data_IF_905688456904
#
_entry.id   IF_905688456904
#
_cell.length_a   1.000
_cell.length_b   1.000
_cell.length_c   1.000
_cell.angle_alpha   90.00
_cell.angle_beta   90.00
_cell.angle_gamma   90.00
#
_symmetry.space_group_name_H-M   'P 1'
#
loop_
_entity.id
_entity.type
_entity.pdbx_description
1 polymer ?
#
# COMPACT_ATOMS: atom_id res chain seq x y z
N UNK A 1 8.48 43.01 67.46
CA UNK A 1 7.59 41.67 66.96
C UNK A 1 8.47 40.94 65.81
N UNK A 2 7.83 39.71 65.44
CA UNK A 2 8.81 39.10 64.38
C UNK A 2 7.55 38.56 63.82
N UNK A 3 7.84 39.19 62.24
CA UNK A 3 6.48 39.19 61.40
C UNK A 3 7.14 37.58 60.85
N UNK A 4 5.95 36.34 61.25
CA UNK A 4 6.58 34.98 60.22
C UNK A 4 6.60 34.93 58.92
N UNK A 5 7.75 34.46 58.23
CA UNK A 5 8.21 34.52 57.06
C UNK A 5 7.26 33.83 56.16
N UNK A 6 6.19 33.92 55.08
CA UNK A 6 5.46 33.71 54.45
C UNK A 6 6.53 31.64 53.62
N UNK A 7 5.66 30.83 53.56
CA UNK A 7 5.86 29.49 53.18
C UNK A 7 6.01 30.07 51.46
N UNK A 8 7.19 28.99 50.98
CA UNK A 8 7.59 29.35 49.75
C UNK A 8 6.65 28.89 48.81
N UNK A 9 6.28 29.69 48.00
CA UNK A 9 5.10 29.39 46.98
C UNK A 9 5.67 28.42 46.00
N UNK A 10 4.85 27.65 46.48
CA UNK A 10 5.21 26.42 45.45
C UNK A 10 4.69 26.82 44.12
N UNK A 11 5.97 26.25 42.89
CA UNK A 11 5.55 26.58 41.99
C UNK A 11 4.39 25.95 41.42
N UNK A 12 2.82 26.95 41.30
CA UNK A 12 2.03 26.16 40.78
C UNK A 12 2.26 25.71 39.29
N UNK A 13 2.25 24.40 38.97
CA UNK A 13 2.42 23.75 37.54
C UNK A 13 1.58 24.54 36.77
N UNK A 14 1.74 25.22 35.54
CA UNK A 14 1.26 26.09 34.56
C UNK A 14 0.07 25.07 34.22
N UNK A 15 -1.08 25.06 34.21
CA UNK A 15 -1.91 24.82 33.93
C UNK A 15 -1.82 24.07 32.57
N UNK A 16 -1.60 23.16 31.77
CA UNK A 16 -1.95 22.40 30.41
C UNK A 16 -3.08 22.27 30.32
N UNK A 17 -3.83 23.09 29.13
CA UNK A 17 -5.14 21.69 28.77
C UNK A 17 -4.36 20.81 27.58
N UNK A 18 -4.65 19.60 28.05
CA UNK A 18 -4.47 18.54 26.80
C UNK A 18 -5.35 17.28 26.82
N UNK A 19 -5.42 17.24 25.68
CA UNK A 19 -6.51 16.45 25.11
C UNK A 19 -6.35 15.24 25.64
N UNK A 20 -7.65 14.77 26.16
CA UNK A 20 -7.17 13.45 27.45
C UNK A 20 -7.19 11.89 26.01
N UNK A 21 -6.37 11.08 26.22
CA UNK A 21 -6.37 10.16 25.40
C UNK A 21 -7.06 9.16 26.05
N UNK A 22 -7.68 8.76 26.93
CA UNK A 22 -8.59 7.71 27.60
C UNK A 22 -9.48 7.81 28.54
N UNK A 23 -10.09 7.48 28.45
CA UNK A 23 -11.91 7.13 29.46
C UNK A 23 -11.11 7.14 30.95
N UNK A 24 -10.31 6.53 30.93
CA UNK A 24 -9.76 6.42 32.56
C UNK A 24 -8.25 8.21 32.70
N UNK A 25 -8.12 8.58 31.77
CA UNK A 25 -7.73 9.85 32.59
C UNK A 25 -9.04 10.91 32.42
N UNK A 26 -9.97 10.58 31.72
CA UNK A 26 -10.92 11.75 31.61
C UNK A 26 -11.71 11.50 33.14
N UNK A 27 -11.52 10.27 33.42
CA UNK A 27 -12.36 10.15 35.46
C UNK A 27 -11.56 10.59 36.38
N UNK A 28 -10.22 10.67 36.01
CA UNK A 28 -9.46 10.72 36.86
C UNK A 28 -9.33 11.80 36.99
N UNK A 29 -9.36 12.85 36.02
CA UNK A 29 -9.45 14.60 36.11
C UNK A 29 -10.44 15.15 36.16
N UNK A 30 -11.74 14.57 35.63
CA UNK A 30 -13.17 15.04 36.27
C UNK A 30 -13.41 14.65 37.67
N UNK A 31 -13.10 13.77 38.45
CA UNK A 31 -12.77 13.72 39.86
C UNK A 31 -11.62 14.69 40.62
N UNK A 32 -10.86 14.54 39.90
CA UNK A 32 -10.14 15.84 40.03
C UNK A 32 -10.15 17.10 40.49
N UNK A 33 -11.19 17.59 39.39
CA UNK A 33 -11.57 18.54 39.29
C UNK A 33 -12.89 19.17 39.72
N UNK A 34 -14.03 17.90 40.31
CA UNK A 34 -15.01 17.83 41.19
C UNK A 34 -14.86 17.84 42.81
N UNK A 35 -13.65 17.14 43.30
CA UNK A 35 -13.09 17.21 44.74
C UNK A 35 -12.79 18.77 44.96
N UNK A 36 -11.81 19.78 44.11
CA UNK A 36 -11.02 20.82 44.05
C UNK A 36 -12.26 21.64 44.56
N UNK A 37 -13.40 21.83 43.71
CA UNK A 37 -14.22 22.36 43.48
C UNK A 37 -15.06 22.34 44.44
N UNK A 38 -15.41 21.15 45.22
CA UNK A 38 -16.03 20.66 46.46
C UNK A 38 -14.98 21.28 48.05
N UNK A 39 -13.94 21.21 47.84
CA UNK A 39 -13.23 21.70 48.70
C UNK A 39 -13.14 23.46 49.08
N UNK A 40 -13.40 24.07 47.98
CA UNK A 40 -13.50 25.09 47.70
C UNK A 40 -14.52 26.33 48.86
N UNK A 41 -13.98 27.01 49.47
CA UNK A 41 -14.56 27.79 50.55
C UNK A 41 -15.29 28.96 50.11
N UNK A 42 -16.65 28.87 49.48
CA UNK A 42 -17.32 29.87 48.72
C UNK A 42 -18.50 29.19 48.68
N UNK A 43 -19.17 29.89 47.93
CA UNK A 43 -20.64 29.65 47.59
C UNK A 43 -20.57 28.01 46.94
N UNK A 44 -22.04 28.13 47.06
CA UNK A 44 -22.83 26.58 46.85
C UNK A 44 -21.64 26.14 45.33
N UNK A 45 -21.41 24.73 45.56
CA UNK A 45 -20.44 23.88 44.55
C UNK A 45 -21.63 23.85 43.46
N UNK A 46 -23.12 23.36 43.69
CA UNK A 46 -23.91 22.77 43.10
C UNK A 46 -23.94 22.77 41.23
N UNK A 47 -24.09 23.51 41.28
CA UNK A 47 -23.84 23.98 39.32
C UNK A 47 -22.71 24.16 39.00
N UNK A 48 -21.79 24.33 39.03
CA UNK A 48 -20.16 23.91 38.65
C UNK A 48 -20.04 22.34 38.46
N UNK A 49 -20.71 21.37 39.76
CA UNK A 49 -20.68 19.76 39.66
C UNK A 49 -21.67 19.38 38.84
N UNK A 50 -22.61 20.44 38.70
CA UNK A 50 -23.26 19.78 37.29
C UNK A 50 -22.68 19.67 36.15
N UNK A 51 -22.34 20.79 35.75
CA UNK A 51 -21.85 21.03 34.67
C UNK A 51 -20.21 20.90 34.35
N UNK A 52 -19.54 19.82 35.35
CA UNK A 52 -18.46 19.22 35.05
C UNK A 52 -18.70 17.80 34.16
N UNK A 53 -19.96 17.29 35.31
CA UNK A 53 -20.74 16.20 35.23
C UNK A 53 -21.54 15.96 33.57
N UNK A 54 -21.89 17.14 32.86
CA UNK A 54 -22.55 17.15 31.70
C UNK A 54 -20.95 17.23 31.09
N UNK A 55 -20.22 17.52 31.30
CA UNK A 55 -18.98 17.67 30.10
C UNK A 55 -18.07 16.38 30.22
N UNK A 56 -18.01 15.81 31.28
CA UNK A 56 -17.62 14.04 30.85
C UNK A 56 -18.34 13.23 30.18
N UNK A 57 -19.71 13.44 30.18
CA UNK A 57 -20.77 12.66 29.21
C UNK A 57 -20.16 13.07 27.69
N UNK A 58 -20.03 14.19 27.44
CA UNK A 58 -19.93 14.63 26.45
C UNK A 58 -18.40 14.42 26.08
N UNK A 59 -17.62 14.52 26.33
CA UNK A 59 -15.95 13.99 26.25
C UNK A 59 -15.97 12.34 26.14
N UNK A 60 -16.87 11.58 26.92
CA UNK A 60 -17.27 9.85 26.58
C UNK A 60 -17.04 9.92 25.48
N UNK A 61 -18.38 10.75 25.12
CA UNK A 61 -18.99 10.32 23.47
C UNK A 61 -18.09 10.81 22.93
N UNK A 62 -17.13 12.10 22.73
CA UNK A 62 -16.26 12.04 21.87
C UNK A 62 -15.38 11.39 21.33
N UNK A 63 -14.71 11.02 22.43
CA UNK A 63 -13.67 9.71 22.51
C UNK A 63 -14.28 8.07 21.72
N UNK A 64 -15.48 7.75 22.15
CA UNK A 64 -15.71 6.98 21.35
C UNK A 64 -16.33 7.25 20.12
N UNK A 65 -16.81 7.83 19.30
CA UNK A 65 -16.53 8.06 18.22
C UNK A 65 -15.30 8.91 17.49
N UNK A 66 -14.34 9.03 18.19
CA UNK A 66 -13.14 9.29 17.70
C UNK A 66 -12.40 7.78 17.37
N UNK A 67 -12.62 6.64 18.15
CA UNK A 67 -12.49 5.22 18.01
C UNK A 67 -12.89 4.60 16.71
N UNK A 68 -14.62 5.32 16.67
CA UNK A 68 -14.94 4.34 15.47
C UNK A 68 -14.66 5.46 14.58
N UNK A 69 -14.56 6.37 14.10
CA UNK A 69 -13.94 7.21 13.07
C UNK A 69 -11.94 6.73 12.62
N UNK A 70 -11.48 6.44 13.34
CA UNK A 70 -9.89 5.72 13.49
C UNK A 70 -10.41 4.36 12.74
N UNK A 71 -11.39 3.90 13.17
CA UNK A 71 -11.48 1.91 12.81
C UNK A 71 -11.72 2.49 11.30
N UNK A 72 -13.16 3.47 11.06
CA UNK A 72 -13.61 3.93 9.55
C UNK A 72 -12.67 3.77 8.77
N UNK A 73 -11.47 5.19 8.90
CA UNK A 73 -10.46 4.85 8.36
C UNK A 73 -9.39 4.28 8.44
N UNK A 74 -8.91 3.77 9.20
CA UNK A 74 -8.11 2.22 8.87
C UNK A 74 -8.72 1.60 7.69
N UNK A 75 -10.40 1.36 7.90
CA UNK A 75 -10.81 -0.05 7.16
C UNK A 75 -11.05 0.98 5.54
N UNK A 76 -11.39 2.08 5.49
CA UNK A 76 -11.63 2.77 4.19
C UNK A 76 -9.67 2.64 3.24
N UNK A 77 -8.55 3.40 4.29
CA UNK A 77 -7.25 2.67 4.05
C UNK A 77 -7.16 1.85 3.32
N UNK A 78 -7.41 0.43 3.81
CA UNK A 78 -7.45 -0.25 3.43
C UNK A 78 -8.17 -1.18 2.51
N UNK A 79 -9.39 -0.80 2.22
CA UNK A 79 -9.94 -0.97 0.86
C UNK A 79 -9.37 0.15 -0.19
N UNK A 80 -9.15 1.03 -0.33
CA UNK A 80 -8.16 2.01 -1.32
C UNK A 80 -6.87 1.23 -1.58
N UNK A 81 -6.13 0.88 -0.51
CA UNK A 81 -5.09 0.20 -0.74
C UNK A 81 -5.64 -1.32 -1.77
N UNK A 82 -6.26 -2.01 -1.64
CA UNK A 82 -6.82 -3.33 -2.18
C UNK A 82 -7.19 -2.88 -3.33
N UNK A 83 -8.62 -2.22 -3.44
CA UNK A 83 -8.84 -1.20 -4.76
C UNK A 83 -7.60 -1.14 -5.91
N UNK A 84 -6.57 -0.04 -5.67
CA UNK A 84 -5.83 0.48 -5.95
C UNK A 84 -5.01 -0.55 -6.95
N UNK A 85 -3.93 -1.67 -5.92
CA UNK A 85 -3.78 -2.46 -6.02
C UNK A 85 -3.98 -3.62 -7.29
N UNK A 86 -5.52 -3.77 -7.18
CA UNK A 86 -6.15 -4.25 -8.13
C UNK A 86 -6.13 -3.68 -9.75
N UNK A 87 -6.40 -2.18 -9.61
CA UNK A 87 -6.09 -1.25 -10.59
C UNK A 87 -4.68 -1.56 -11.49
N UNK A 88 -3.77 -1.54 -10.45
CA UNK A 88 -2.67 -1.48 -11.05
C UNK A 88 -2.43 -2.82 -12.03
N UNK A 89 -2.61 -4.07 -11.21
CA UNK A 89 -2.38 -5.22 -12.18
C UNK A 89 -2.59 -4.97 -13.40
N UNK A 90 -1.66 -5.34 -14.24
CA UNK A 90 -1.40 -5.84 -15.86
C UNK A 90 -2.71 -6.52 -15.64
N UNK A 91 -3.80 -5.70 -17.14
CA UNK A 91 -5.00 -6.51 -17.45
C UNK A 91 -4.21 -7.34 -19.06
N UNK A 92 -4.40 -8.25 -18.98
CA UNK A 92 -4.45 -8.97 -20.57
C UNK A 92 -5.63 -8.68 -21.31
N UNK A 93 -5.55 -8.52 -21.88
CA UNK A 93 -7.16 -7.85 -23.10
C UNK A 93 -7.41 -9.44 -23.93
N UNK A 94 -8.28 -9.93 -23.87
CA UNK A 94 -8.83 -10.99 -24.63
C UNK A 94 -9.25 -10.39 -26.09
N UNK A 95 -8.78 -10.58 -27.01
CA UNK A 95 -9.24 -10.43 -28.40
C UNK A 95 -10.53 -10.86 -28.99
N UNK A 96 -11.41 -11.01 -28.31
CA UNK A 96 -12.77 -11.94 -29.04
C UNK A 96 -13.87 -10.88 -29.38
N UNK A 97 -14.07 -10.38 -30.44
CA UNK A 97 -15.94 -10.05 -30.97
C UNK A 97 -17.16 -10.42 -29.98
N UNK A 98 -18.48 -9.40 -29.55
CA UNK A 98 -19.02 -10.48 -28.75
C UNK A 98 -18.95 -10.43 -27.57
N UNK A 99 -19.98 -11.00 -26.65
CA UNK A 99 -20.22 -11.01 -25.42
C UNK A 99 -19.54 -12.47 -24.70
N UNK A 100 -19.05 -12.62 -24.07
CA UNK A 100 -18.12 -13.53 -23.37
C UNK A 100 -18.30 -14.12 -22.09
N UNK A 101 -19.15 -15.31 -21.90
CA UNK A 101 -19.18 -16.15 -20.51
C UNK A 101 -17.77 -15.92 -19.97
N UNK A 102 -17.85 -15.63 -18.57
CA UNK A 102 -16.45 -16.17 -17.87
C UNK A 102 -15.74 -17.33 -18.05
N UNK A 103 -16.31 -18.30 -18.27
CA UNK A 103 -16.17 -19.99 -18.14
C UNK A 103 -15.46 -20.18 -19.59
N UNK A 104 -15.64 -18.98 -20.41
CA UNK A 104 -15.54 -18.91 -21.94
C UNK A 104 -14.56 -18.15 -22.12
N UNK A 105 -14.30 -17.21 -20.94
CA UNK A 105 -12.83 -16.33 -21.32
C UNK A 105 -11.88 -17.45 -20.55
N UNK A 106 -12.18 -17.92 -19.64
CA UNK A 106 -11.30 -18.77 -18.75
C UNK A 106 -9.78 -19.64 -19.65
N UNK A 107 -11.27 -20.38 -20.06
CA UNK A 107 -10.92 -21.43 -21.15
C UNK A 107 -10.06 -21.16 -22.49
N UNK A 108 -10.08 -19.45 -23.04
CA UNK A 108 -9.25 -18.92 -24.02
C UNK A 108 -7.90 -18.68 -23.09
N UNK A 109 -7.33 -18.83 -21.81
CA UNK A 109 -6.63 -18.10 -21.41
C UNK A 109 -6.29 -19.16 -20.98
N UNK A 110 -6.76 -20.43 -20.70
CA UNK A 110 -6.32 -21.91 -20.32
C UNK A 110 -5.05 -22.26 -21.96
N UNK A 111 -6.58 -22.03 -23.07
CA UNK A 111 -5.47 -22.53 -24.33
C UNK A 111 -4.51 -21.77 -24.56
N UNK A 112 -4.55 -20.75 -24.47
CA UNK A 112 -3.17 -19.58 -24.46
C UNK A 112 -1.70 -20.02 -23.95
N UNK A 113 -2.01 -20.55 -22.82
CA UNK A 113 -1.07 -20.60 -21.91
C UNK A 113 -0.86 -22.00 -22.03
N UNK A 114 -1.12 -22.62 -22.66
CA UNK A 114 -0.71 -24.12 -22.87
C UNK A 114 -0.17 -23.87 -24.43
N UNK A 115 -0.76 -23.30 -24.91
CA UNK A 115 0.07 -22.61 -26.42
C UNK A 115 1.60 -21.93 -26.09
N UNK A 116 1.36 -21.30 -25.69
CA UNK A 116 2.88 -20.65 -25.20
C UNK A 116 3.99 -22.03 -24.76
N UNK A 117 3.73 -22.38 -23.96
CA UNK A 117 4.04 -23.45 -23.19
C UNK A 117 4.68 -24.73 -24.55
N UNK A 118 3.77 -25.23 -25.29
CA UNK A 118 4.05 -25.65 -26.78
C UNK A 118 5.15 -24.93 -27.29
N UNK A 119 5.24 -23.27 -27.60
CA UNK A 119 5.88 -22.94 -28.54
C UNK A 119 7.48 -23.05 -27.90
N UNK A 120 7.54 -22.43 -26.42
CA UNK A 120 8.46 -22.37 -25.75
C UNK A 120 9.47 -23.52 -25.93
N UNK A 121 8.45 -25.08 -25.22
CA UNK A 121 8.99 -26.09 -25.58
C UNK A 121 10.08 -26.34 -27.08
N UNK A 122 9.08 -26.14 -28.00
CA UNK A 122 9.43 -26.45 -29.04
C UNK A 122 10.94 -25.44 -29.81
N UNK A 123 11.24 -24.15 -29.59
CA UNK A 123 12.10 -23.39 -29.32
C UNK A 123 13.72 -24.33 -28.75
N UNK A 124 12.85 -24.62 -27.21
CA UNK A 124 14.47 -25.32 -26.87
C UNK A 124 14.52 -26.74 -26.82
N UNK A 125 13.33 -27.28 -27.91
CA UNK A 125 13.81 -28.61 -28.59
C UNK A 125 14.48 -28.53 -30.01
N UNK A 126 14.70 -27.41 -29.81
CA UNK A 126 15.07 -26.71 -31.51
C UNK A 126 16.37 -26.58 -31.22
N UNK A 127 16.70 -25.32 -30.34
CA UNK A 127 18.11 -25.63 -29.31
C UNK A 127 19.06 -26.23 -29.11
N UNK A 128 18.09 -27.44 -28.31
CA UNK A 128 18.87 -28.72 -27.67
C UNK A 128 19.27 -29.66 -29.00
N UNK A 129 18.50 -29.37 -29.81
CA UNK A 129 18.76 -30.75 -31.05
C UNK A 129 20.28 -30.21 -32.11
N UNK A 130 20.70 -29.24 -31.65
CA UNK A 130 21.39 -28.57 -32.47
C UNK A 130 21.61 -28.57 -33.79
N UNK A 131 20.54 -28.80 -34.63
CA UNK A 131 19.74 -28.79 -36.01
C UNK A 131 19.42 -27.05 -36.06
N UNK A 132 20.40 -26.26 -35.49
CA UNK A 132 19.96 -25.05 -36.22
C UNK A 132 19.80 -25.24 -37.89
N UNK A 133 18.91 -24.85 -38.26
CA UNK A 133 18.89 -24.61 -39.76
C UNK A 133 19.75 -23.16 -40.04
N UNK A 134 21.39 -23.97 -39.90
CA UNK A 134 22.46 -23.28 -40.24
C UNK A 134 22.21 -23.17 -42.27
N UNK A 135 21.56 -21.80 -42.49
CA UNK A 135 21.90 -21.90 -43.84
C UNK A 135 23.54 -22.29 -44.67
N UNK A 136 23.29 -23.15 -45.03
CA UNK A 136 24.72 -23.79 -45.36
C UNK A 136 25.82 -22.09 -45.68
N UNK A 137 26.53 -22.49 -45.18
CA UNK A 137 27.52 -20.69 -45.18
C UNK A 137 27.61 -20.89 -46.58
N UNK A 138 27.12 -19.82 -47.19
CA UNK A 138 27.68 -19.27 -48.29
C UNK A 138 28.85 -18.66 -48.98
N UNK A 139 29.28 -18.86 -49.74
CA UNK A 139 30.52 -17.71 -50.16
C UNK A 139 30.04 -16.24 -50.17
N UNK A 140 30.28 -15.18 -49.48
CA UNK A 140 30.44 -14.07 -49.71
C UNK A 140 30.33 -13.35 -50.70
N UNK A 141 31.18 -13.73 -51.88
CA UNK A 141 32.13 -13.53 -52.91
C UNK A 141 30.73 -13.96 -54.32
N UNK A 142 30.52 -15.75 -53.86
CA UNK A 142 29.97 -16.14 -55.18
C UNK A 142 28.62 -16.68 -54.82
N UNK A 143 27.97 -16.56 -53.41
CA UNK A 143 27.01 -17.14 -52.67
C UNK A 143 26.63 -19.00 -53.23
N UNK A 144 27.66 -19.19 -53.60
CA UNK A 144 27.99 -20.74 -53.51
C UNK A 144 28.82 -21.21 -52.26
N UNK A 145 27.93 -22.85 -51.96
CA UNK A 145 28.28 -23.64 -50.48
C UNK A 145 29.76 -24.26 -51.45
N UNK A 146 30.31 -24.64 -49.89
CA UNK A 146 31.37 -25.06 -49.76
C UNK A 146 33.07 -24.56 -49.62
N UNK A 147 32.88 -22.98 -49.56
CA UNK A 147 34.03 -22.36 -49.48
C UNK A 147 33.56 -21.05 -49.00
N UNK A 148 34.94 -20.41 -47.95
CA UNK A 148 34.97 -19.11 -48.38
C UNK A 148 35.33 -17.76 -49.07
N UNK A 149 34.68 -16.65 -49.00
CA UNK A 149 35.36 -15.70 -50.08
C UNK A 149 37.11 -15.98 -49.80
N UNK A 150 38.01 -15.69 -48.86
CA UNK A 150 39.36 -15.82 -49.14
C UNK A 150 39.45 -16.92 -49.84
N UNK A 151 38.86 -18.12 -50.11
CA UNK A 151 39.23 -19.09 -51.34
C UNK A 151 38.67 -19.25 -52.32
N UNK A 152 37.86 -18.33 -52.33
CA UNK A 152 36.70 -17.85 -53.98
C UNK A 152 37.84 -18.30 -54.70
N UNK A 153 37.72 -18.81 -56.09
CA UNK A 153 38.30 -18.68 -57.41
C UNK A 153 37.96 -18.48 -58.62
N UNK A 154 36.59 -17.87 -58.28
CA UNK A 154 35.65 -17.40 -59.20
C UNK A 154 36.01 -15.76 -59.98
N UNK A 155 37.39 -14.80 -58.58
CA UNK A 155 37.92 -13.83 -59.30
C UNK A 155 39.20 -13.87 -60.15
N UNK A 156 39.71 -15.12 -60.27
CA UNK A 156 40.89 -15.15 -60.74
C UNK A 156 40.64 -15.05 -62.85
N UNK A 157 39.11 -15.07 -63.11
CA UNK A 157 38.78 -14.49 -64.46
C UNK A 157 37.75 -13.39 -65.15
N UNK A 158 38.46 -12.33 -64.63
CA UNK A 158 38.11 -11.09 -64.50
C UNK A 158 38.75 -9.81 -64.54
N UNK A 159 40.03 -9.85 -65.04
CA UNK A 159 40.43 -9.02 -65.76
C UNK A 159 41.81 -9.36 -66.86
N UNK A 160 41.12 -9.06 -68.16
CA UNK A 160 41.94 -8.29 -69.67
C UNK A 160 40.96 -7.80 -70.04
#
# INVERSE_FOLDING_TARGET
LRTPTPPAAVAEAVWQARTLSNVRELEAQSTLIRDRVQRHKSSSPASIIAAIGQLKKEAEIIMLLAELMRDQLASLKRANKAATKRRQRKKKRIQKRGVLTKGAGEDLLAQREANQQIAHEERQRGERSGVSRQALARCSRCRETGHNSRTCKKDTLGTA
#
